data_IF_948955342285
#
_entry.id   IF_948955342285
#
_cell.length_a   1.000
_cell.length_b   1.000
_cell.length_c   1.000
_cell.angle_alpha   90.00
_cell.angle_beta   90.00
_cell.angle_gamma   90.00
#
_symmetry.space_group_name_H-M   'P 1'
#
loop_
_entity.id
_entity.type
_entity.pdbx_description
1 polymer ?
#
# COMPACT_ATOMS: atom_id res chain seq x y z
N UNK A 1 1.45 10.87 -6.89
CA UNK A 1 1.64 10.90 -5.17
C UNK A 1 1.06 9.73 -4.87
N UNK A 2 1.93 8.88 -4.01
CA UNK A 2 0.91 7.44 -3.24
C UNK A 2 -0.30 7.80 -2.51
N UNK A 3 -0.15 9.29 -2.17
CA UNK A 3 -1.05 9.62 -0.99
C UNK A 3 -2.32 9.99 -1.86
N UNK A 4 -2.48 10.55 -3.04
CA UNK A 4 -3.67 10.68 -4.02
C UNK A 4 -4.03 9.14 -3.95
N UNK A 5 -3.52 8.65 -4.83
CA UNK A 5 -3.87 7.01 -4.69
C UNK A 5 -4.35 6.71 -3.39
N UNK A 6 -3.85 6.67 -2.26
CA UNK A 6 -3.82 6.14 -1.48
C UNK A 6 -5.67 7.00 -1.23
N UNK A 7 -5.87 8.14 -1.05
CA UNK A 7 -7.09 8.73 -0.82
C UNK A 7 -8.49 8.32 -1.93
N UNK A 8 -7.67 8.18 -3.15
CA UNK A 8 -8.84 7.53 -4.09
C UNK A 8 -9.10 5.58 -3.40
N UNK A 9 -8.13 5.21 -2.87
CA UNK A 9 -8.54 3.58 -2.59
C UNK A 9 -9.24 3.90 -1.43
N UNK A 10 -8.89 4.72 -0.54
CA UNK A 10 -9.54 4.59 0.75
C UNK A 10 -10.67 5.28 1.45
N UNK A 11 -10.87 6.12 0.31
CA UNK A 11 -11.87 7.25 0.37
C UNK A 11 -13.43 7.05 0.96
N UNK A 12 -13.72 5.66 0.73
CA UNK A 12 -14.96 4.94 0.81
C UNK A 12 -15.42 4.44 2.34
N UNK A 13 -14.12 4.51 2.92
CA UNK A 13 -13.72 3.82 4.84
C UNK A 13 -14.55 4.67 5.24
N UNK A 14 -15.53 4.50 6.16
CA UNK A 14 -16.31 5.40 7.29
C UNK A 14 -15.61 5.83 8.20
N UNK A 15 -14.44 5.03 8.70
CA UNK A 15 -13.17 5.13 9.93
C UNK A 15 -12.27 5.72 9.52
N UNK A 16 -11.83 6.71 9.72
CA UNK A 16 -10.53 7.56 9.59
C UNK A 16 -8.99 6.40 10.09
N UNK A 17 -9.37 6.15 11.41
CA UNK A 17 -7.93 4.71 11.50
C UNK A 17 -7.97 3.88 10.33
N UNK A 18 -9.12 3.27 9.62
CA UNK A 18 -8.81 2.33 8.78
C UNK A 18 -8.56 2.88 7.62
N UNK A 19 -8.63 4.24 7.03
CA UNK A 19 -7.73 5.02 6.02
C UNK A 19 -6.09 5.25 6.43
N UNK A 20 -6.63 5.96 7.21
CA UNK A 20 -4.60 5.64 8.00
C UNK A 20 -4.08 4.86 8.14
N UNK A 21 -4.57 3.47 8.15
CA UNK A 21 -3.81 2.65 8.20
C UNK A 21 -3.44 1.73 7.11
N UNK A 22 -4.48 2.14 6.54
CA UNK A 22 -4.48 1.34 4.43
C UNK A 22 -3.59 2.10 3.94
N UNK A 23 -3.52 3.74 4.23
CA UNK A 23 -2.28 4.47 3.66
C UNK A 23 -0.89 3.76 4.06
N UNK A 24 -0.37 3.50 5.40
CA UNK A 24 0.38 3.15 5.85
C UNK A 24 0.74 1.78 5.67
N UNK A 25 0.04 0.76 5.00
CA UNK A 25 0.32 -0.60 4.55
C UNK A 25 0.78 0.20 3.29
N UNK A 26 -0.02 0.54 2.16
CA UNK A 26 0.35 0.59 0.70
C UNK A 26 1.67 1.87 0.46
N UNK A 27 2.04 2.45 1.23
CA UNK A 27 3.68 3.35 1.52
C UNK A 27 4.08 2.05 2.07
N UNK A 28 4.53 1.05 2.65
CA UNK A 28 5.22 0.04 3.47
C UNK A 28 5.42 -0.67 2.16
N UNK A 29 4.57 -1.09 1.17
CA UNK A 29 4.30 -1.63 0.08
C UNK A 29 4.67 -0.50 -0.84
N UNK A 30 4.93 0.35 -1.70
CA UNK A 30 4.90 0.79 -2.61
C UNK A 30 6.32 1.71 -2.71
N UNK A 31 6.53 1.93 -1.36
CA UNK A 31 7.61 2.60 -0.90
C UNK A 31 9.10 2.25 -0.38
N UNK A 32 9.96 2.83 -0.64
CA UNK A 32 11.22 1.65 -0.01
C UNK A 32 11.02 1.47 1.66
N UNK A 33 11.27 0.79 1.84
CA UNK A 33 10.87 0.11 3.23
C UNK A 33 10.11 -1.37 3.91
N UNK A 34 11.39 -2.19 3.89
CA UNK A 34 11.31 -3.37 4.04
C UNK A 34 10.05 -4.09 5.33
N UNK A 35 9.36 -3.00 5.68
CA UNK A 35 8.56 -2.99 6.75
C UNK A 35 7.40 -3.36 6.68
N UNK A 36 7.15 -4.51 5.88
CA UNK A 36 5.88 -5.34 4.80
C UNK A 36 6.63 -5.77 3.40
N UNK A 37 6.97 -7.24 3.47
CA UNK A 37 7.63 -7.79 2.85
C UNK A 37 7.06 -7.69 0.93
N UNK A 38 7.68 -7.16 0.22
CA UNK A 38 7.49 -7.02 -0.93
C UNK A 38 8.32 -8.10 -2.13
N UNK A 39 8.62 -9.37 -1.75
CA UNK A 39 8.67 -10.35 -2.39
C UNK A 39 6.98 -10.52 -2.92
N UNK A 40 5.96 -10.30 -2.41
CA UNK A 40 4.70 -10.31 -2.75
C UNK A 40 4.07 -9.36 -3.75
N UNK A 41 5.14 -7.83 -3.34
CA UNK A 41 4.62 -6.88 -4.87
C UNK A 41 5.14 -7.45 -5.95
N UNK A 42 6.71 -7.60 -6.02
CA UNK A 42 7.12 -8.44 -7.25
C UNK A 42 6.19 -9.09 -8.10
N UNK A 43 5.52 -9.95 -7.04
CA UNK A 43 4.44 -11.03 -8.11
C UNK A 43 3.25 -9.92 -8.05
N UNK A 44 2.86 -8.70 -7.32
CA UNK A 44 1.57 -8.37 -7.58
C UNK A 44 1.75 -7.24 -9.48
N UNK A 45 3.04 -7.51 -9.92
CA UNK A 45 2.96 -6.46 -11.36
C UNK A 45 2.53 -7.24 -12.17
N UNK A 46 3.07 -9.00 -11.79
CA UNK A 46 3.17 -10.13 -12.66
C UNK A 46 4.68 -10.25 -12.87
N UNK A 47 5.56 -9.63 -12.08
CA UNK A 47 6.88 -9.78 -11.82
C UNK A 47 7.44 -10.94 -11.03
N UNK A 48 8.62 -11.11 -11.10
CA UNK A 48 8.92 -12.77 -10.13
C UNK A 48 9.16 -12.15 -8.72
N UNK A 49 9.44 -13.15 -8.01
CA UNK A 49 9.32 -12.74 -6.68
C UNK A 49 10.45 -13.68 -5.40
N UNK A 50 11.38 -14.56 -6.25
CA UNK A 50 12.98 -14.70 -5.10
C UNK A 50 12.82 -13.98 -4.08
#
# INVERSE_FOLDING_TARGET
MIEQFAARMFGGFARRDQRAKGELYLRGLMLDGKRKSMQPMAQRLGVDHQ
#
